data_IF_243155942405
#
_entry.id   IF_243155942405
#
_cell.length_a   1.000
_cell.length_b   1.000
_cell.length_c   1.000
_cell.angle_alpha   90.00
_cell.angle_beta   90.00
_cell.angle_gamma   90.00
#
_symmetry.space_group_name_H-M   'P 1'
#
loop_
_entity.id
_entity.type
_entity.pdbx_description
1 polymer ?
#
# COMPACT_ATOMS: atom_id res chain seq x y z
N UNK A 1 -1.90 19.97 5.95
CA UNK A 1 -1.34 18.91 5.94
C UNK A 1 -0.76 18.17 6.50
N UNK A 2 -0.82 17.18 8.18
CA UNK A 2 0.17 17.12 9.19
C UNK A 2 1.74 17.16 8.73
N UNK A 3 1.93 15.88 7.42
CA UNK A 3 3.07 15.98 7.01
C UNK A 3 3.86 17.25 6.72
N UNK A 4 3.60 17.78 5.74
CA UNK A 4 3.49 19.23 5.20
C UNK A 4 3.85 19.90 6.40
N UNK A 5 3.15 19.71 7.33
CA UNK A 5 3.38 21.02 8.47
C UNK A 5 4.77 20.24 8.88
N UNK A 6 4.53 19.57 9.63
CA UNK A 6 5.60 18.84 10.21
C UNK A 6 7.32 18.95 9.22
N UNK A 7 6.96 18.63 8.14
CA UNK A 7 8.56 18.73 7.04
C UNK A 7 8.88 20.14 7.54
N UNK A 8 7.93 21.39 7.31
CA UNK A 8 8.29 22.51 7.23
C UNK A 8 9.08 23.23 9.40
N UNK A 9 8.61 22.52 9.94
CA UNK A 9 9.03 22.52 11.19
C UNK A 9 10.53 22.21 11.45
N UNK A 10 10.52 21.13 10.74
CA UNK A 10 11.63 20.59 10.57
C UNK A 10 12.43 21.24 10.01
N UNK A 11 12.43 22.25 9.63
CA UNK A 11 13.29 22.89 8.73
C UNK A 11 13.93 22.17 7.02
N UNK A 12 13.28 21.41 7.21
CA UNK A 12 13.57 20.42 5.70
C UNK A 12 12.32 21.36 4.99
N UNK A 13 12.80 22.45 4.38
CA UNK A 13 11.97 22.96 3.35
C UNK A 13 12.25 22.31 2.68
N UNK A 14 11.58 21.38 2.01
CA UNK A 14 11.35 20.44 0.74
C UNK A 14 10.47 21.75 -0.08
N UNK A 15 10.65 22.02 -1.43
CA UNK A 15 10.21 22.24 -2.41
C UNK A 15 8.75 21.84 -2.87
N UNK A 16 7.98 22.81 -2.01
CA UNK A 16 6.21 22.87 -2.34
C UNK A 16 5.26 21.92 -3.16
N UNK A 17 6.28 21.27 -4.57
CA UNK A 17 5.47 20.47 -4.87
C UNK A 17 5.59 19.32 -4.84
N UNK A 18 6.56 18.34 -3.69
CA UNK A 18 6.40 17.19 -3.48
C UNK A 18 5.08 17.20 -2.27
N UNK A 19 5.28 18.10 -1.09
CA UNK A 19 3.72 18.05 -0.68
C UNK A 19 2.95 18.43 -1.11
N UNK A 20 2.92 19.52 -2.34
CA UNK A 20 1.40 19.53 -2.78
C UNK A 20 0.93 17.43 -3.57
N UNK A 21 2.15 17.13 -4.13
CA UNK A 21 1.64 15.96 -4.79
C UNK A 21 1.17 14.74 -3.24
N UNK A 22 1.60 15.23 -2.33
CA UNK A 22 0.89 14.11 -0.68
C UNK A 22 -0.19 14.39 -0.44
N UNK A 23 -0.89 15.72 -0.98
CA UNK A 23 -2.17 15.94 -0.63
C UNK A 23 -3.06 14.73 -0.71
N UNK A 24 -3.85 14.60 0.14
CA UNK A 24 -4.87 13.37 0.27
C UNK A 24 -5.92 13.72 -1.21
N UNK A 25 -5.97 14.97 -1.93
CA UNK A 25 -6.87 15.46 -3.14
C UNK A 25 -5.72 15.70 -4.24
N UNK A 26 -4.64 14.99 -3.49
CA UNK A 26 -4.01 14.89 -4.87
C UNK A 26 -4.46 14.26 -6.13
N UNK A 27 -5.21 15.67 -7.74
CA UNK A 27 -5.30 14.75 -8.57
C UNK A 27 -4.04 13.75 -9.02
N UNK A 28 -2.82 14.15 -8.91
CA UNK A 28 -2.05 13.40 -9.44
C UNK A 28 -1.83 11.71 -8.63
N UNK A 29 -1.79 11.96 -7.72
CA UNK A 29 -1.57 10.54 -6.36
C UNK A 29 -3.31 9.77 -6.92
N UNK A 30 -4.04 10.41 -7.04
CA UNK A 30 -5.37 9.78 -7.58
C UNK A 30 -5.30 8.98 -8.75
N UNK A 31 -4.84 9.87 -9.99
CA UNK A 31 -4.05 8.73 -11.08
C UNK A 31 -3.40 7.85 -10.51
N UNK A 32 -1.78 7.97 -10.33
CA UNK A 32 -0.64 6.58 -10.01
C UNK A 32 -2.06 5.97 -8.67
N UNK A 33 -2.95 5.80 -7.91
CA UNK A 33 -3.49 4.53 -7.46
C UNK A 33 -4.44 4.17 -8.56
N UNK A 34 -5.06 4.65 -9.25
CA UNK A 34 -5.99 4.49 -10.28
C UNK A 34 -5.22 3.28 -11.03
N UNK A 35 -3.70 4.08 -11.71
CA UNK A 35 -3.40 3.28 -12.37
C UNK A 35 -2.56 1.71 -11.89
N UNK A 36 -2.34 1.95 -10.84
CA UNK A 36 -1.41 0.87 -9.55
C UNK A 36 -2.51 -0.27 -9.39
N UNK A 37 -4.10 -0.13 -9.24
CA UNK A 37 -4.70 -0.99 -8.64
C UNK A 37 -5.55 -1.58 -10.15
N UNK A 38 -5.51 -0.62 -11.56
CA UNK A 38 -5.25 -1.38 -12.58
C UNK A 38 -4.46 -2.35 -13.10
N UNK A 39 -2.77 -2.45 -12.71
CA UNK A 39 -2.03 -2.87 -13.38
C UNK A 39 -1.97 -4.09 -12.00
N UNK A 40 -2.44 -4.08 -10.78
CA UNK A 40 -2.48 -5.08 -9.87
C UNK A 40 -3.78 -6.22 -10.23
N UNK A 41 -4.72 -5.77 -10.79
CA UNK A 41 -5.53 -6.78 -11.35
C UNK A 41 -5.19 -7.22 -12.58
N UNK A 42 -5.34 -6.65 -13.54
CA UNK A 42 -3.97 -7.04 -14.52
C UNK A 42 -3.02 -8.16 -14.54
N UNK A 43 -2.40 -8.02 -13.62
CA UNK A 43 -1.33 -9.00 -13.31
C UNK A 43 -1.51 -9.81 -12.54
N UNK A 44 -2.67 -10.20 -11.76
CA UNK A 44 -3.53 -10.70 -10.36
C UNK A 44 -2.54 -10.87 -9.34
N UNK A 45 -1.97 -9.60 -8.94
CA UNK A 45 -1.16 -9.49 -8.05
C UNK A 45 -2.06 -9.51 -6.64
N UNK A 46 -1.55 -10.26 -5.46
CA UNK A 46 -1.98 -10.13 -4.35
C UNK A 46 -1.67 -8.95 -3.75
N UNK A 47 -2.45 -7.99 -3.16
CA UNK A 47 -2.08 -7.08 -2.32
C UNK A 47 -2.83 -7.27 -1.16
N UNK A 48 -2.25 -6.87 0.18
CA UNK A 48 -3.38 -6.72 0.99
C UNK A 48 -2.26 -5.43 1.59
N UNK A 49 -3.78 -4.39 2.57
CA UNK A 49 -2.90 -3.29 3.51
C UNK A 49 -2.87 -3.17 4.94
N UNK A 50 -2.13 -2.66 5.54
CA UNK A 50 -2.03 -2.05 6.89
C UNK A 50 -2.16 -0.92 6.97
N UNK A 51 -3.75 -0.46 7.85
CA UNK A 51 -3.06 1.05 8.47
C UNK A 51 -3.34 1.02 10.46
N UNK A 52 -3.17 1.99 10.28
CA UNK A 52 -3.01 2.57 11.89
C UNK A 52 -4.45 3.06 12.14
N UNK A 53 -4.35 2.84 13.77
CA UNK A 53 -5.43 2.67 15.05
C UNK A 53 -5.45 3.69 15.78
N UNK A 54 -4.19 3.65 16.28
CA UNK A 54 -4.16 5.03 17.18
C UNK A 54 -3.44 6.23 16.75
N UNK A 55 -4.06 7.53 17.17
CA UNK A 55 -3.47 8.60 16.70
C UNK A 55 -1.88 8.73 17.21
N UNK A 56 -1.29 9.49 16.55
CA UNK A 56 -0.01 9.97 17.07
C UNK A 56 0.51 11.66 17.42
N UNK A 57 0.81 11.20 18.79
CA UNK A 57 1.36 12.67 19.56
C UNK A 57 2.55 13.19 18.92
N UNK A 58 2.13 14.01 17.98
CA UNK A 58 2.90 15.18 17.22
C UNK A 58 4.08 16.18 17.79
N UNK A 59 2.83 16.46 19.40
CA UNK A 59 3.75 17.61 20.02
C UNK A 59 4.97 16.85 21.06
N UNK A 60 5.13 15.53 20.89
CA UNK A 60 6.10 14.72 21.47
C UNK A 60 7.50 14.43 20.46
N UNK A 61 6.63 14.52 19.34
CA UNK A 61 7.93 14.43 18.04
C UNK A 61 8.62 15.56 18.29
N UNK A 62 8.37 16.10 18.36
CA UNK A 62 9.27 17.95 18.21
C UNK A 62 10.14 18.07 19.24
N UNK A 63 8.46 18.00 20.35
CA UNK A 63 9.16 18.38 21.83
C UNK A 63 8.90 17.50 22.69
N UNK A 64 10.48 17.06 22.90
CA UNK A 64 10.65 15.41 23.92
C UNK A 64 9.74 15.17 25.28
N UNK A 65 9.73 17.02 25.75
CA UNK A 65 8.93 16.80 27.39
C UNK A 65 7.49 17.76 27.05
N UNK A 66 6.70 18.25 25.34
CA UNK A 66 5.68 19.18 25.65
C UNK A 66 4.76 18.37 26.92
N UNK A 67 3.99 19.65 27.78
CA UNK A 67 2.85 19.51 28.01
C UNK A 67 1.68 19.62 27.32
N UNK A 68 1.79 19.98 26.20
CA UNK A 68 0.85 20.06 25.24
C UNK A 68 0.59 18.57 24.25
N UNK A 69 -0.19 17.71 24.08
CA UNK A 69 -0.89 16.82 23.43
C UNK A 69 -1.43 17.33 22.04
N UNK A 70 -0.90 16.79 20.81
CA UNK A 70 -1.13 16.97 19.66
C UNK A 70 -1.95 16.00 18.80
N UNK A 71 -2.58 15.57 19.14
CA UNK A 71 -3.24 13.73 18.75
C UNK A 71 -3.47 13.92 17.57
N UNK A 72 -3.41 13.36 16.15
CA UNK A 72 -4.08 13.35 14.85
C UNK A 72 -3.63 11.85 14.62
N UNK A 73 -4.16 11.30 13.66
CA UNK A 73 -4.72 10.56 13.05
C UNK A 73 -3.96 10.56 11.64
N UNK A 74 -2.30 10.18 11.30
CA UNK A 74 -1.83 10.82 9.79
C UNK A 74 -2.23 10.49 8.97
N UNK A 75 -2.32 9.47 8.77
CA UNK A 75 -2.80 8.64 7.28
C UNK A 75 -4.36 7.66 7.63
N UNK A 76 -5.60 8.11 7.10
CA UNK A 76 -6.90 7.25 7.28
C UNK A 76 -6.73 5.86 6.63
N UNK A 77 -7.97 5.33 6.68
CA UNK A 77 -8.11 4.04 5.99
C UNK A 77 -8.02 4.18 4.50
N UNK A 78 -9.28 5.25 4.23
CA UNK A 78 -9.33 5.42 2.70
C UNK A 78 -7.66 5.71 2.12
N UNK A 79 -7.04 6.66 2.65
CA UNK A 79 -5.88 7.48 2.08
C UNK A 79 -4.41 6.10 2.29
N UNK A 80 -4.78 4.72 2.99
CA UNK A 80 -4.41 3.75 3.34
C UNK A 80 -4.45 2.56 2.46
N UNK A 81 -5.59 2.53 1.51
CA UNK A 81 -5.88 1.16 1.18
C UNK A 81 -6.57 1.73 -0.14
N UNK A 82 -7.19 1.07 -0.67
CA UNK A 82 -8.51 1.37 -2.06
C UNK A 82 -9.63 0.12 -2.25
N UNK A 83 -10.57 0.82 -2.47
CA UNK A 83 -11.90 0.25 -2.45
C UNK A 83 -11.52 -1.07 -3.03
N UNK A 84 -12.13 -2.29 -2.72
CA UNK A 84 -11.83 -3.59 -2.72
C UNK A 84 -10.46 -4.85 -2.22
N UNK A 85 -9.74 -3.81 -2.21
CA UNK A 85 -8.47 -4.75 -1.47
C UNK A 85 -8.66 -4.74 -0.01
N UNK A 86 -8.02 -6.45 0.38
CA UNK A 86 -7.85 -7.00 1.58
C UNK A 86 -7.26 -5.96 2.91
N UNK A 87 -7.65 -5.79 4.21
CA UNK A 87 -6.99 -5.01 4.77
C UNK A 87 -6.62 -4.81 6.06
N UNK A 88 -5.99 -4.91 7.28
CA UNK A 88 -6.03 -4.62 8.30
C UNK A 88 -6.00 -3.73 9.42
N UNK A 89 -6.62 -3.21 10.24
CA UNK A 89 -5.60 -2.18 11.16
C UNK A 89 -5.34 -2.76 12.04
N UNK A 90 -3.80 -2.14 12.57
CA UNK A 90 -3.17 -2.33 13.72
C UNK A 90 -3.14 -1.48 14.76
N UNK A 91 -2.85 -2.12 15.53
CA UNK A 91 -2.84 -1.41 16.96
C UNK A 91 -1.73 -0.62 17.24
N UNK A 92 -1.30 -0.03 16.46
CA UNK A 92 -0.35 1.18 16.65
C UNK A 92 -0.46 2.23 15.80
N UNK A 93 0.56 3.70 16.16
CA UNK A 93 0.04 4.92 15.73
C UNK A 93 1.23 4.87 13.80
N UNK A 94 1.53 6.10 13.49
CA UNK A 94 1.57 6.14 12.18
C UNK A 94 3.26 5.97 12.32
N UNK A 95 3.84 6.20 13.48
CA UNK A 95 5.17 6.27 14.27
C UNK A 95 5.87 4.63 13.92
N UNK A 96 5.31 3.78 14.45
CA UNK A 96 5.53 2.63 15.52
C UNK A 96 4.38 1.27 14.67
N UNK A 97 4.01 1.57 13.21
CA UNK A 97 2.91 0.95 12.50
C UNK A 97 3.68 -0.19 12.29
N UNK A 98 5.67 -0.35 11.73
CA UNK A 98 6.45 -0.88 11.24
C UNK A 98 7.44 -1.34 12.48
N UNK A 99 7.14 -1.14 13.62
CA UNK A 99 8.40 -1.22 14.72
C UNK A 99 7.47 -2.15 16.07
N UNK A 100 7.96 -3.26 15.83
CA UNK A 100 7.51 -4.91 16.76
C UNK A 100 8.68 -4.54 17.41
N UNK A 101 8.08 -5.00 18.73
CA UNK A 101 8.48 -5.20 20.05
C UNK A 101 9.80 -6.26 19.79
N UNK A 102 8.94 -7.22 19.32
CA UNK A 102 9.34 -9.16 19.78
C UNK A 102 8.35 -9.63 18.66
N UNK A 103 9.33 -11.20 18.27
CA UNK A 103 8.14 -12.15 17.91
C UNK A 103 6.68 -12.43 18.24
N UNK A 104 6.31 -12.16 19.21
CA UNK A 104 5.09 -12.37 19.75
C UNK A 104 4.52 -10.81 20.27
N UNK A 105 4.60 -9.98 19.59
CA UNK A 105 4.03 -8.54 19.49
C UNK A 105 2.71 -9.14 18.42
N UNK A 106 1.47 -8.41 18.81
CA UNK A 106 -0.03 -8.97 18.15
C UNK A 106 0.08 -8.17 16.80
N UNK A 107 1.06 -7.19 16.43
CA UNK A 107 1.16 -6.28 15.17
C UNK A 107 1.99 -7.36 14.43
N UNK A 108 3.12 -7.54 15.22
CA UNK A 108 3.65 -8.92 14.34
C UNK A 108 3.55 -9.70 13.68
N UNK A 109 2.08 -10.77 14.58
CA UNK A 109 1.90 -11.64 14.34
C UNK A 109 1.28 -11.67 13.18
N UNK A 110 0.33 -10.86 13.71
CA UNK A 110 -0.58 -10.60 12.08
C UNK A 110 -0.20 -10.20 10.88
N UNK A 111 1.24 -9.11 10.94
CA UNK A 111 1.84 -9.00 9.22
C UNK A 111 2.77 -10.43 9.43
N UNK A 112 3.32 -11.12 9.53
CA UNK A 112 3.43 -12.11 9.66
C UNK A 112 2.62 -13.10 9.31
N UNK A 113 1.61 -13.50 9.79
CA UNK A 113 0.97 -14.27 9.62
C UNK A 113 0.16 -14.25 7.39
N UNK A 114 0.06 -12.28 7.62
CA UNK A 114 0.07 -12.16 6.12
C UNK A 114 0.71 -12.11 4.97
N UNK A 115 2.08 -12.47 5.24
CA UNK A 115 2.98 -12.58 4.43
C UNK A 115 3.26 -14.11 4.05
N UNK A 116 3.08 -14.44 5.45
CA UNK A 116 3.39 -16.18 5.30
C UNK A 116 2.11 -16.16 4.24
N UNK A 117 0.64 -16.29 4.53
CA UNK A 117 -0.40 -16.62 3.33
C UNK A 117 -0.64 -16.08 2.01
N UNK A 118 0.39 -15.32 2.10
CA UNK A 118 1.06 -14.26 0.81
C UNK A 118 1.98 -15.08 -0.09
N UNK A 119 2.74 -15.68 0.64
CA UNK A 119 4.12 -16.87 0.38
C UNK A 119 3.26 -18.07 -0.09
N UNK A 120 2.33 -18.34 0.70
CA UNK A 120 1.88 -20.07 0.30
C UNK A 120 1.11 -19.85 -0.78
N UNK A 121 0.17 -18.74 -1.78
CA UNK A 121 -0.63 -18.64 -2.62
C UNK A 121 0.07 -18.44 -3.56
N UNK A 122 1.57 -17.71 -3.68
CA UNK A 122 2.24 -17.30 -4.52
C UNK A 122 2.50 -17.94 -5.96
N UNK A 123 2.72 -19.56 -5.18
CA UNK A 123 3.11 -20.95 -6.59
C UNK A 123 1.83 -20.82 -7.35
N UNK A 124 0.98 -20.62 -6.51
CA UNK A 124 -0.77 -21.00 -7.04
C UNK A 124 -0.98 -19.74 -8.99
N UNK A 125 -0.43 -18.54 -7.85
CA UNK A 125 -1.19 -17.26 -8.94
C UNK A 125 0.04 -17.67 -10.40
N UNK A 126 1.16 -17.40 -9.71
CA UNK A 126 2.29 -17.69 -10.80
C UNK A 126 1.91 -18.98 -11.81
N UNK A 127 1.81 -20.29 -11.64
CA UNK A 127 0.94 -21.00 -12.79
C UNK A 127 -0.49 -20.76 -12.91
N UNK A 128 -1.44 -19.87 -12.54
CA UNK A 128 -2.49 -19.29 -13.09
C UNK A 128 -2.11 -18.83 -14.31
N UNK A 129 -1.10 -17.31 -13.78
CA UNK A 129 -0.57 -16.73 -14.72
C UNK A 129 0.50 -17.27 -16.16
N UNK A 130 1.11 -18.42 -15.91
CA UNK A 130 1.91 -18.97 -16.85
C UNK A 130 0.62 -19.85 -17.99
N UNK A 131 -0.34 -20.15 -17.36
CA UNK A 131 -1.15 -21.27 -18.06
C UNK A 131 -1.85 -20.38 -18.74
N UNK A 132 -2.18 -18.83 -18.66
CA UNK A 132 -3.12 -18.28 -19.22
C UNK A 132 -2.52 -17.51 -20.52
N UNK A 133 -0.97 -17.04 -20.56
CA UNK A 133 0.16 -16.79 -21.06
C UNK A 133 0.23 -18.07 -22.10
N UNK A 134 0.48 -19.07 -21.88
CA UNK A 134 0.04 -20.45 -22.62
C UNK A 134 -1.29 -20.22 -23.45
N UNK A 135 -2.01 -20.48 -23.26
CA UNK A 135 -3.45 -20.52 -23.41
C UNK A 135 -3.63 -19.28 -25.24
N UNK A 136 -2.86 -18.10 -24.41
CA UNK A 136 -3.30 -16.68 -25.88
C UNK A 136 -2.49 -17.04 -26.51
N UNK A 137 -1.31 -17.74 -26.26
CA UNK A 137 0.01 -18.17 -27.34
C UNK A 137 -0.84 -19.32 -28.27
N UNK A 138 -1.33 -19.99 -27.45
CA UNK A 138 -2.54 -21.36 -28.46
C UNK A 138 -2.94 -20.48 -29.38
N UNK A 139 -4.01 -19.56 -28.79
CA UNK A 139 -5.07 -19.00 -29.39
C UNK A 139 -4.39 -18.49 -30.41
N UNK A 140 -3.59 -17.51 -30.43
CA UNK A 140 -2.93 -16.85 -31.55
C UNK A 140 -2.12 -17.58 -32.48
N UNK A 141 -1.93 -18.53 -32.32
CA UNK A 141 -1.28 -19.87 -33.09
C UNK A 141 -2.39 -20.39 -34.14
N UNK A 142 -3.62 -20.65 -33.10
CA UNK A 142 -4.71 -21.13 -34.14
C UNK A 142 -5.56 -20.07 -35.11
N UNK A 143 -5.48 -18.54 -34.44
CA UNK A 143 -6.05 -17.55 -35.25
C UNK A 143 -4.80 -17.69 -36.46
N UNK A 144 -3.66 -17.60 -36.36
CA UNK A 144 -2.85 -17.34 -37.41
C UNK A 144 -2.66 -18.48 -38.13
N UNK A 145 -3.00 -19.81 -38.42
CA UNK A 145 -3.18 -20.88 -39.22
C UNK A 145 -4.23 -20.11 -40.10
N UNK A 146 -3.99 -19.51 -41.22
CA UNK A 146 -4.80 -18.90 -42.11
C UNK A 146 -4.74 -20.85 -42.88
N UNK A 147 -5.88 -21.08 -43.43
CA UNK A 147 -6.09 -22.24 -44.57
C UNK A 147 -5.61 -21.85 -45.83
N UNK A 148 -4.45 -22.41 -45.55
CA UNK A 148 -3.62 -22.59 -47.11
C UNK A 148 -4.47 -23.69 -47.97
N UNK A 149 -5.32 -23.46 -48.08
CA UNK A 149 -6.53 -24.20 -49.10
C UNK A 149 -7.57 -23.77 -50.20
N UNK A 150 -7.08 -22.86 -51.31
CA UNK A 150 -7.65 -22.86 -52.12
C UNK A 150 -6.54 -22.69 -53.71
#
# INVERSE_FOLDING_TARGET
>A
MVLAEMAEMVGMGVPSSLLKLLEKDSEVLGHMLDEFVRLVNDAQIRVFCFFESMKSDLAKLFIKKSPFKSEELIVDKDSATYPGVESLQLASDHFSLNKFGNSKDGNYVSVSNEIQATAKKAAGIIKTRQNGLSLLFHVIFHVTKVPSGF
#
